data_IF_363484115806
#
_entry.id   IF_363484115806
#
_cell.length_a   1.000
_cell.length_b   1.000
_cell.length_c   1.000
_cell.angle_alpha   90.00
_cell.angle_beta   90.00
_cell.angle_gamma   90.00
#
_symmetry.space_group_name_H-M   'P 1'
#
loop_
_entity.id
_entity.type
_entity.pdbx_description
1 polymer ?
#
# COMPACT_ATOMS: atom_id res chain seq x y z
N UNK A 1 11.31 -9.62 6.85
CA UNK A 1 9.61 -8.74 7.23
C UNK A 1 10.10 -7.76 8.22
N UNK A 2 10.64 -7.42 8.97
CA UNK A 2 10.70 -6.60 10.16
C UNK A 2 11.06 -5.42 9.89
N UNK A 3 12.19 -4.95 8.62
CA UNK A 3 11.77 -3.66 8.10
C UNK A 3 10.84 -3.28 7.49
N UNK A 4 9.83 -3.99 6.82
CA UNK A 4 8.32 -3.52 6.35
C UNK A 4 7.49 -2.72 7.75
N UNK A 5 7.57 -3.76 8.75
CA UNK A 5 6.77 -3.02 9.70
C UNK A 5 7.20 -1.50 10.13
N UNK A 6 8.68 -1.79 10.62
CA UNK A 6 9.17 -0.76 10.88
C UNK A 6 9.46 0.27 9.78
N UNK A 7 9.29 0.64 8.74
CA UNK A 7 9.11 1.20 7.24
C UNK A 7 7.70 1.88 7.66
N UNK A 8 6.87 0.92 7.25
CA UNK A 8 5.78 1.40 7.62
C UNK A 8 5.35 2.64 9.01
N UNK A 9 5.79 1.94 10.07
CA UNK A 9 5.80 2.56 11.69
C UNK A 9 6.62 3.86 10.93
N UNK A 10 7.50 4.07 10.38
CA UNK A 10 8.15 5.32 9.84
C UNK A 10 7.67 6.47 9.33
N UNK A 11 6.57 6.52 8.53
CA UNK A 11 5.84 7.12 7.66
C UNK A 11 4.96 7.51 8.17
N UNK A 12 4.87 8.61 8.70
CA UNK A 12 3.62 9.76 9.62
C UNK A 12 2.48 9.38 8.73
N UNK A 13 2.31 9.08 7.64
CA UNK A 13 0.69 8.75 6.85
C UNK A 13 0.44 7.67 7.52
N UNK A 14 1.21 6.33 7.72
CA UNK A 14 0.83 5.69 7.99
C UNK A 14 0.13 5.07 9.54
N UNK A 15 0.47 6.04 10.59
CA UNK A 15 -0.44 6.45 12.04
C UNK A 15 -1.27 6.89 12.09
N UNK A 16 -1.66 8.41 11.03
CA UNK A 16 -2.55 8.90 10.78
C UNK A 16 -3.46 7.99 10.57
N UNK A 17 -3.26 6.98 9.49
CA UNK A 17 -4.16 5.81 8.64
C UNK A 17 -4.73 4.62 9.85
N UNK A 18 -4.24 4.51 10.98
CA UNK A 18 -4.18 3.64 12.23
C UNK A 18 -5.41 4.62 12.60
N UNK A 19 -4.90 5.71 13.09
CA UNK A 19 -5.93 6.45 13.91
C UNK A 19 -6.94 6.97 13.05
N UNK A 20 -7.32 6.96 11.78
CA UNK A 20 -8.53 7.48 10.72
C UNK A 20 -9.08 5.92 10.74
N UNK A 21 -8.27 4.97 10.69
CA UNK A 21 -9.21 3.44 10.91
C UNK A 21 -10.04 3.24 11.59
N UNK A 22 -9.61 3.24 13.20
CA UNK A 22 -10.42 3.86 14.36
C UNK A 22 -11.43 4.49 14.16
N UNK A 23 -11.00 5.76 13.94
CA UNK A 23 -11.97 6.91 14.04
C UNK A 23 -13.01 6.92 12.70
N UNK A 24 -12.77 6.43 11.32
CA UNK A 24 -13.46 6.09 10.14
C UNK A 24 -14.09 4.82 10.20
N UNK A 25 -14.20 4.13 11.05
CA UNK A 25 -15.42 2.82 11.44
C UNK A 25 -16.35 2.97 10.70
N UNK A 26 -16.66 3.24 9.10
CA UNK A 26 -17.82 3.46 8.48
C UNK A 26 -18.16 2.08 7.63
N UNK A 27 -19.44 1.94 7.48
CA UNK A 27 -20.02 1.02 6.44
C UNK A 27 -19.21 0.62 5.03
N UNK A 28 -18.59 2.07 4.49
CA UNK A 28 -17.83 1.76 3.48
C UNK A 28 -16.63 1.21 3.65
N UNK A 29 -16.01 1.70 4.90
CA UNK A 29 -15.05 1.15 5.07
C UNK A 29 -14.80 -0.90 5.39
N UNK A 30 -16.00 -0.91 5.80
CA UNK A 30 -15.92 -2.54 6.36
C UNK A 30 -16.20 -3.29 5.29
N UNK A 31 -17.27 -2.74 3.38
CA UNK A 31 -17.08 -2.80 2.55
C UNK A 31 -15.67 -3.46 2.07
N UNK A 32 -14.99 -2.09 1.79
CA UNK A 32 -13.50 -1.91 1.13
C UNK A 32 -12.62 -3.42 2.28
N UNK A 33 -12.94 -3.01 3.32
CA UNK A 33 -11.82 -4.29 3.88
C UNK A 33 -12.21 -6.28 3.62
N UNK A 34 -13.90 -5.97 3.81
CA UNK A 34 -13.97 -7.46 2.80
C UNK A 34 -13.62 -7.74 1.79
N UNK A 35 -14.12 -6.75 0.97
CA UNK A 35 -13.58 -6.92 -0.75
C UNK A 35 -11.96 -7.42 -0.67
N UNK A 36 -11.37 -7.05 0.03
CA UNK A 36 -10.05 -7.07 0.14
C UNK A 36 -9.61 -8.38 0.76
N UNK A 37 -10.06 -8.52 1.76
CA UNK A 37 -10.29 -9.99 2.44
C UNK A 37 -10.44 -11.25 1.14
N UNK A 38 -11.65 -10.85 0.52
CA UNK A 38 -11.73 -12.13 -0.19
C UNK A 38 -11.54 -11.91 -1.56
N UNK A 39 -10.50 -10.61 -2.13
CA UNK A 39 -9.40 -10.93 -2.75
C UNK A 39 -8.25 -11.33 -2.25
N UNK A 40 -8.29 -11.37 -1.39
CA UNK A 40 -6.77 -12.22 -0.30
C UNK A 40 -6.77 -13.96 -0.57
N UNK A 41 -8.32 -14.39 -0.23
CA UNK A 41 -8.41 -15.42 -0.33
C UNK A 41 -8.70 -16.07 -1.37
N UNK A 42 -9.48 -15.34 -2.88
CA UNK A 42 -8.68 -15.71 -4.08
C UNK A 42 -7.51 -15.82 -4.56
N UNK A 43 -6.40 -14.95 -4.26
CA UNK A 43 -5.07 -14.93 -4.80
C UNK A 43 -4.40 -16.16 -4.12
N UNK A 44 -5.29 -16.59 -2.74
CA UNK A 44 -4.10 -17.96 -2.22
C UNK A 44 -4.69 -18.86 -2.96
N UNK A 45 -5.82 -19.03 -3.10
CA UNK A 45 -6.85 -19.89 -4.16
C UNK A 45 -6.15 -20.08 -5.46
N UNK A 46 -6.00 -19.26 -6.27
CA UNK A 46 -5.32 -19.08 -7.34
C UNK A 46 -3.55 -19.27 -7.10
N UNK A 47 -3.26 -19.05 -5.89
CA UNK A 47 -1.84 -19.44 -5.31
C UNK A 47 -1.81 -21.34 -5.72
N UNK A 48 -2.91 -21.24 -4.63
CA UNK A 48 -2.52 -22.91 -4.65
C UNK A 48 -2.75 -23.69 -5.94
N UNK A 49 -3.86 -23.44 -6.93
CA UNK A 49 -4.04 -23.85 -7.96
C UNK A 49 -2.74 -23.79 -8.62
N UNK A 50 -1.87 -23.34 -8.78
CA UNK A 50 -0.70 -23.25 -9.63
C UNK A 50 0.98 -23.71 -9.03
N UNK A 51 0.70 -24.34 -7.70
CA UNK A 51 1.28 -25.06 -6.75
C UNK A 51 2.24 -24.01 -6.08
N UNK A 52 2.32 -22.66 -5.67
CA UNK A 52 2.90 -22.07 -4.95
C UNK A 52 2.79 -21.64 -3.58
N UNK A 53 1.43 -21.90 -3.96
CA UNK A 53 0.93 -22.09 -1.76
C UNK A 53 1.09 -23.47 -1.49
N UNK A 54 0.79 -23.56 -0.50
CA UNK A 54 0.51 -24.64 0.59
C UNK A 54 0.68 -24.48 2.16
N UNK A 55 -0.46 -25.19 2.09
CA UNK A 55 -0.96 -25.26 4.24
C UNK A 55 0.33 -24.87 4.91
N UNK A 56 1.36 -25.10 4.87
CA UNK A 56 2.42 -25.12 5.78
C UNK A 56 3.23 -23.09 5.50
N UNK A 57 2.79 -22.91 4.32
CA UNK A 57 2.67 -21.00 4.20
C UNK A 57 1.76 -20.54 5.07
N UNK A 58 0.86 -21.33 5.97
CA UNK A 58 -0.11 -20.24 6.08
C UNK A 58 0.27 -18.79 7.03
N UNK A 59 1.08 -19.08 8.02
CA UNK A 59 1.76 -18.35 8.80
C UNK A 59 2.07 -17.11 8.32
N UNK A 60 3.30 -17.52 7.37
CA UNK A 60 3.57 -16.70 6.27
C UNK A 60 2.41 -15.66 5.67
N UNK A 61 1.60 -16.46 5.31
CA UNK A 61 0.88 -15.80 4.54
C UNK A 61 -0.24 -14.62 5.04
N UNK A 62 -1.01 -15.17 6.26
CA UNK A 62 -1.28 -14.44 7.66
C UNK A 62 -0.88 -13.23 7.84
N UNK A 63 0.55 -12.92 7.69
CA UNK A 63 1.44 -11.88 7.96
C UNK A 63 1.25 -11.17 6.46
N UNK A 64 1.58 -11.76 5.62
CA UNK A 64 1.33 -11.07 4.07
C UNK A 64 0.11 -10.46 3.77
N UNK A 65 -0.71 -10.71 4.18
CA UNK A 65 -2.29 -9.90 4.06
C UNK A 65 -2.44 -9.02 5.37
N UNK A 66 -2.28 -9.29 6.24
CA UNK A 66 -2.20 -8.44 7.38
C UNK A 66 -0.97 -7.47 7.57
N UNK A 67 -0.40 -7.06 7.50
CA UNK A 67 0.77 -5.98 6.94
C UNK A 67 1.59 -5.66 6.00
N UNK A 68 1.22 -6.32 4.79
CA UNK A 68 1.37 -6.07 3.33
C UNK A 68 0.25 -5.38 2.24
N UNK A 69 -0.85 -6.02 2.69
CA UNK A 69 -2.40 -5.33 2.57
C UNK A 69 -2.81 -4.39 3.28
N UNK A 70 -3.24 -3.96 4.53
CA UNK A 70 -3.52 -3.06 5.05
C UNK A 70 -2.56 -1.45 4.84
N UNK A 71 -1.62 -1.62 4.15
CA UNK A 71 -0.89 -0.67 3.97
C UNK A 71 -0.78 -0.29 2.67
N UNK A 72 -1.39 -0.94 1.90
CA UNK A 72 -2.18 -1.30 0.01
C UNK A 72 -3.26 -0.40 0.37
N UNK A 73 -4.10 -0.58 1.32
CA UNK A 73 -5.84 0.34 1.21
C UNK A 73 -5.44 1.46 1.76
N UNK A 74 -4.65 1.77 2.47
CA UNK A 74 -4.75 3.37 2.98
C UNK A 74 -3.78 4.28 2.51
N UNK A 75 -2.17 3.60 1.84
CA UNK A 75 -1.23 5.11 1.61
C UNK A 75 -0.63 4.98 0.46
N UNK A 76 -0.66 4.13 -0.47
CA UNK A 76 -0.48 4.24 -1.94
C UNK A 76 -1.33 4.97 -2.99
N UNK A 77 -2.49 4.30 -3.04
CA UNK A 77 -3.80 4.89 -4.01
C UNK A 77 -4.07 6.00 -4.15
N UNK A 78 -4.11 6.93 -2.74
CA UNK A 78 -4.72 8.31 -2.46
C UNK A 78 -3.60 9.25 -3.28
N UNK A 79 -2.28 8.87 -3.55
CA UNK A 79 -1.47 9.94 -3.86
C UNK A 79 -1.00 9.39 -5.86
N UNK A 80 -0.65 8.44 -6.13
CA UNK A 80 -0.24 8.05 -7.01
C UNK A 80 -1.47 8.98 -8.38
N UNK A 81 -1.16 9.47 -9.20
CA UNK A 81 -1.96 10.04 -10.34
C UNK A 81 -2.32 8.75 -11.47
N UNK A 82 -1.69 8.30 -11.61
CA UNK A 82 -1.87 7.01 -12.93
C UNK A 82 -1.93 5.85 -12.50
N UNK A 83 -2.65 4.89 -13.20
CA UNK A 83 -2.45 3.17 -12.93
C UNK A 83 -0.77 2.93 -13.38
N UNK A 84 -0.41 3.39 -13.91
CA UNK A 84 1.04 2.72 -14.53
C UNK A 84 2.02 3.56 -13.30
N UNK A 85 1.84 4.35 -12.73
CA UNK A 85 2.80 5.02 -11.13
C UNK A 85 2.22 3.82 -10.22
N UNK A 86 1.03 3.69 -9.89
CA UNK A 86 0.83 2.41 -8.85
C UNK A 86 1.75 1.05 -9.36
N UNK A 87 1.27 0.69 -10.99
CA UNK A 87 2.24 -0.38 -11.15
C UNK A 87 3.80 -0.29 -10.87
N UNK A 88 4.41 0.28 -10.95
CA UNK A 88 5.60 0.60 -11.05
C UNK A 88 5.63 0.57 -9.76
N UNK A 89 5.06 1.50 -8.88
CA UNK A 89 5.57 1.66 -7.48
C UNK A 89 4.98 0.38 -6.18
N UNK A 90 4.18 -0.55 -7.17
CA UNK A 90 3.86 -2.21 -6.30
C UNK A 90 4.66 -2.91 -7.07
N UNK A 91 5.73 -2.74 -8.08
CA UNK A 91 6.82 -3.57 -8.83
C UNK A 91 8.17 -3.53 -8.18
N UNK A 92 8.06 -1.86 -7.91
CA UNK A 92 9.46 -1.40 -7.08
C UNK A 92 8.95 -1.97 -5.62
N UNK A 93 8.24 -2.32 -5.28
CA UNK A 93 8.10 -2.61 -3.79
C UNK A 93 8.03 -4.00 -3.73
N UNK A 94 7.91 -4.84 -4.96
CA UNK A 94 7.50 -6.61 -4.92
C UNK A 94 9.01 -7.33 -5.42
N UNK A 95 9.77 -6.26 -6.35
CA UNK A 95 10.79 -6.88 -6.60
C UNK A 95 12.25 -5.66 -5.81
N UNK A 96 12.03 -4.54 -4.95
CA UNK A 96 13.12 -3.39 -4.70
C UNK A 96 14.13 -4.49 -3.38
N UNK A 97 15.38 -3.67 -3.44
CA UNK A 97 16.19 -3.81 -2.77
C UNK A 97 15.45 -3.66 -1.16
N UNK A 98 14.38 -3.79 -0.49
CA UNK A 98 13.58 -4.03 0.62
C UNK A 98 13.03 -5.44 0.53
N UNK A 99 12.60 -6.16 -0.51
CA UNK A 99 12.20 -7.37 -0.21
C UNK A 99 13.12 -8.05 -0.55
N UNK A 100 14.23 -8.11 -1.10
CA UNK A 100 15.37 -9.01 -1.10
C UNK A 100 16.35 -9.26 0.54
N UNK A 101 16.09 -7.45 0.75
CA UNK A 101 16.85 -7.77 2.35
C UNK A 101 15.63 -8.46 3.50
N UNK A 102 14.35 -8.35 2.99
CA UNK A 102 13.82 -9.15 4.31
C UNK A 102 13.29 -10.29 3.41
N UNK A 103 13.89 -10.61 2.42
CA UNK A 103 14.10 -12.29 2.37
C UNK A 103 15.16 -13.25 2.68
N UNK A 104 16.67 -12.59 2.47
CA UNK A 104 18.01 -12.47 2.98
C UNK A 104 17.76 -12.59 4.42
N UNK A 105 16.92 -11.82 5.27
CA UNK A 105 17.09 -11.64 7.04
C UNK A 105 15.88 -12.70 7.09
N UNK A 106 14.83 -13.51 6.56
CA UNK A 106 14.11 -14.86 6.53
C UNK A 106 14.70 -15.38 6.55
N UNK A 107 15.70 -15.70 5.76
CA UNK A 107 16.79 -17.26 5.59
C UNK A 107 17.33 -17.32 6.99
N UNK A 108 16.86 -16.99 8.16
CA UNK A 108 17.55 -16.88 9.52
C UNK A 108 16.02 -16.68 10.58
N UNK A 109 15.65 -18.13 10.96
CA UNK A 109 14.94 -17.92 12.69
C UNK A 109 16.00 -17.35 13.39
N UNK A 110 15.51 -16.40 13.96
CA UNK A 110 16.20 -16.24 15.58
C UNK A 110 15.13 -16.85 16.28
N UNK A 111 15.86 -17.19 17.95
CA UNK A 111 14.74 -17.51 19.04
C UNK A 111 13.97 -16.48 19.38
N UNK A 112 12.64 -16.52 19.25
CA UNK A 112 11.01 -15.72 19.24
C UNK A 112 11.97 -14.78 20.31
N UNK A 113 12.53 -15.04 21.87
CA UNK A 113 13.04 -13.92 22.70
C UNK A 113 13.68 -12.57 21.83
N UNK A 114 14.80 -12.87 20.96
CA UNK A 114 15.52 -12.81 20.28
C UNK A 114 14.86 -11.44 19.27
N UNK A 115 13.72 -12.38 18.40
CA UNK A 115 13.19 -11.50 17.25
C UNK A 115 12.68 -10.41 18.30
N UNK A 116 11.97 -10.84 19.29
CA UNK A 116 10.98 -9.84 19.80
C UNK A 116 11.81 -8.70 20.37
N UNK A 117 12.88 -8.49 21.12
CA UNK A 117 13.68 -8.17 21.31
C UNK A 117 14.50 -7.05 20.36
N UNK A 118 14.56 -7.76 19.45
CA UNK A 118 15.17 -7.02 18.16
C UNK A 118 14.10 -5.83 17.59
N UNK A 119 12.86 -6.44 18.22
CA UNK A 119 11.49 -5.33 17.49
C UNK A 119 11.66 -4.40 17.90
N UNK A 120 11.67 -4.52 19.02
CA UNK A 120 11.25 -3.80 20.23
C UNK A 120 11.88 -2.92 20.21
N UNK A 121 13.74 -2.67 20.48
CA UNK A 121 14.56 -2.35 19.66
C UNK A 121 14.78 -1.04 18.27
N UNK A 122 14.22 -1.38 17.41
CA UNK A 122 14.03 -0.72 16.11
C UNK A 122 12.80 -0.09 15.91
N UNK A 123 12.08 -0.01 16.58
CA UNK A 123 10.33 0.48 17.26
C UNK A 123 10.71 1.58 17.88
N UNK A 124 11.13 1.29 18.85
CA UNK A 124 11.75 2.33 20.03
C UNK A 124 12.53 3.48 19.12
N UNK A 125 13.94 2.97 18.20
CA UNK A 125 15.04 3.90 17.86
C UNK A 125 13.78 5.26 16.30
N UNK A 126 13.03 3.67 15.58
CA UNK A 126 12.46 4.08 14.24
C UNK A 126 11.07 5.77 15.10
N UNK A 127 10.37 5.12 16.25
CA UNK A 127 9.82 5.85 16.71
C UNK A 127 10.50 7.26 17.05
N UNK A 128 11.46 7.22 17.77
CA UNK A 128 12.15 8.08 18.07
C UNK A 128 12.12 9.20 17.38
N UNK A 129 13.01 8.67 16.45
CA UNK A 129 13.33 9.36 15.05
C UNK A 129 12.38 10.48 14.33
N UNK A 130 11.00 9.55 14.28
CA UNK A 130 9.65 9.96 14.08
C UNK A 130 9.31 11.34 14.48
N UNK A 131 9.63 11.01 16.33
CA UNK A 131 9.24 11.86 17.08
C UNK A 131 9.80 13.60 17.12
N UNK A 132 11.29 13.34 16.65
CA UNK A 132 12.37 14.27 16.53
C UNK A 132 12.28 14.88 15.05
N UNK A 133 11.65 14.45 14.19
CA UNK A 133 11.45 14.66 12.73
C UNK A 133 10.16 15.80 12.69
N UNK A 134 9.51 14.93 13.63
CA UNK A 134 8.31 16.34 13.75
C UNK A 134 7.95 17.13 14.43
N UNK A 135 9.26 17.31 15.45
CA UNK A 135 9.30 18.50 16.56
C UNK A 135 10.22 19.62 15.79
N UNK A 136 11.00 18.99 14.88
CA UNK A 136 12.14 20.27 14.18
C UNK A 136 12.92 19.85 15.25
N UNK A 137 13.16 18.87 16.40
CA UNK A 137 14.37 18.96 17.49
C UNK A 137 15.81 18.85 16.48
N UNK A 138 16.63 19.38 17.08
CA UNK A 138 18.18 19.29 16.59
C UNK A 138 18.38 18.15 15.67
N UNK A 139 19.57 19.03 15.06
CA UNK A 139 19.28 18.18 13.82
C UNK A 139 20.55 16.84 14.68
N UNK A 140 21.67 17.42 15.68
CA UNK A 140 21.88 16.34 15.45
C UNK A 140 21.58 15.17 16.31
N UNK A 141 20.58 15.10 17.03
CA UNK A 141 19.82 14.12 17.41
C UNK A 141 19.37 13.39 16.79
N UNK A 142 18.75 13.97 15.28
CA UNK A 142 18.17 13.06 14.54
C UNK A 142 19.48 12.02 13.92
N UNK A 143 20.63 12.87 13.56
CA UNK A 143 21.82 12.22 13.01
C UNK A 143 22.57 11.25 13.74
N UNK A 144 22.53 11.11 15.08
CA UNK A 144 23.08 10.40 16.00
C UNK A 144 21.63 8.90 15.83
N UNK A 145 20.66 9.19 15.67
CA UNK A 145 19.29 7.93 15.73
C UNK A 145 19.60 7.48 14.61
N UNK A 146 19.74 8.07 13.55
CA UNK A 146 20.03 7.37 12.37
C UNK A 146 21.22 7.33 11.75
N UNK A 147 22.24 7.31 12.82
CA UNK A 147 23.40 6.59 12.85
C UNK A 147 23.34 4.99 13.59
N UNK A 148 22.00 5.28 14.23
CA UNK A 148 21.96 4.56 15.53
C UNK A 148 21.22 3.04 14.71
N UNK A 149 20.38 3.80 14.03
CA UNK A 149 19.80 2.54 13.18
C UNK A 149 20.15 1.95 11.82
N UNK A 150 21.53 2.30 11.28
CA UNK A 150 22.23 1.98 9.91
C UNK A 150 23.11 0.97 10.83
N UNK A 151 23.66 1.23 11.82
CA UNK A 151 24.46 0.85 12.63
C UNK A 151 23.56 -0.73 13.39
N UNK A 152 22.41 -0.80 13.64
CA UNK A 152 21.77 -1.81 13.77
C UNK A 152 21.36 -2.72 13.03
N UNK A 153 21.60 -1.74 11.24
CA UNK A 153 21.08 -3.01 10.07
C UNK A 153 22.09 -3.45 9.68
N UNK A 154 23.20 -2.82 9.91
CA UNK A 154 24.55 -3.36 9.76
C UNK A 154 24.99 -4.81 10.90
N UNK A 155 24.93 -4.45 11.34
CA UNK A 155 24.88 -5.69 12.70
C UNK A 155 24.45 -6.80 12.97
N UNK A 156 22.98 -6.10 12.19
CA UNK A 156 21.57 -7.62 12.21
C UNK A 156 22.08 -8.20 10.66
N UNK A 157 22.72 -7.58 9.91
CA UNK A 157 23.11 -8.04 8.55
C UNK A 157 24.34 -9.03 8.89
N UNK A 158 25.26 -8.33 9.34
CA UNK A 158 26.51 -9.45 10.11
C UNK A 158 26.23 -10.98 10.35
N UNK A 159 25.42 -10.71 11.79
CA UNK A 159 24.79 -11.50 12.37
C UNK A 159 24.12 -12.86 11.43
N UNK A 160 23.25 -12.24 10.72
CA UNK A 160 22.09 -12.81 9.75
C UNK A 160 23.55 -13.83 8.96
N UNK A 161 24.07 -13.40 8.33
CA UNK A 161 25.52 -13.61 7.42
C UNK A 161 26.38 -14.65 7.92
N UNK A 162 26.84 -14.54 9.51
CA UNK A 162 27.22 -15.34 10.27
C UNK A 162 26.57 -16.67 10.42
N UNK A 163 25.32 -16.23 10.53
CA UNK A 163 24.09 -17.72 11.13
C UNK A 163 24.18 -18.72 10.06
N UNK A 164 23.74 -17.81 8.40
CA UNK A 164 23.66 -18.43 7.34
C UNK A 164 24.76 -18.91 6.94
N UNK A 165 26.04 -18.90 7.30
CA UNK A 165 27.29 -19.74 7.03
C UNK A 165 27.63 -20.37 7.61
N UNK A 166 27.25 -20.21 9.02
CA UNK A 166 27.45 -21.45 10.07
C UNK A 166 26.29 -22.81 9.80
N UNK A 167 25.19 -22.34 9.33
CA UNK A 167 24.36 -23.39 9.28
C UNK A 167 23.34 -23.60 7.77
N UNK A 168 24.25 -23.17 6.92
CA UNK A 168 23.98 -23.25 5.15
C UNK A 168 23.63 -24.53 4.98
N UNK A 169 24.01 -25.96 5.39
CA UNK A 169 22.98 -26.94 5.29
C UNK A 169 21.90 -27.41 5.73
N UNK A 170 21.71 -26.57 6.73
CA UNK A 170 20.41 -26.84 7.49
C UNK A 170 18.96 -25.54 7.05
N UNK A 171 19.43 -25.05 6.08
CA UNK A 171 18.38 -23.76 4.60
C UNK A 171 17.79 -24.44 3.85
N UNK A 172 16.20 -24.91 4.47
CA UNK A 172 15.47 -25.21 3.04
C UNK A 172 15.02 -24.56 2.03
N UNK A 173 16.08 -24.11 1.08
CA UNK A 173 16.49 -23.34 0.19
C UNK A 173 15.33 -22.97 -0.78
N UNK A 174 14.48 -24.31 -1.24
CA UNK A 174 13.11 -24.33 -1.94
C UNK A 174 12.19 -24.22 -1.25
N UNK A 175 12.11 -23.88 0.31
CA UNK A 175 10.92 -23.40 0.92
C UNK A 175 10.92 -21.57 0.95
N UNK A 176 12.23 -21.51 1.36
CA UNK A 176 12.53 -19.90 1.14
C UNK A 176 12.30 -19.15 -0.38
N UNK A 177 12.45 -19.52 -1.39
CA UNK A 177 12.90 -19.44 -2.70
C UNK A 177 11.14 -19.01 -2.97
N UNK A 178 10.32 -20.36 -2.79
CA UNK A 178 8.58 -20.28 -2.71
C UNK A 178 8.07 -19.30 -2.41
N UNK A 179 8.41 -19.11 -0.70
CA UNK A 179 7.61 -17.68 0.08
C UNK A 179 8.11 -16.35 -0.47
N UNK A 180 9.28 -16.37 -1.34
CA UNK A 180 9.68 -15.73 -1.84
C UNK A 180 8.84 -15.28 -3.14
N UNK A 181 8.80 -15.71 -3.87
CA UNK A 181 7.80 -16.17 -5.29
C UNK A 181 6.46 -15.32 -5.26
N UNK A 182 5.89 -16.09 -4.17
CA UNK A 182 4.65 -16.49 -3.19
C UNK A 182 4.02 -14.75 -2.82
N UNK A 183 5.45 -14.22 -2.13
CA UNK A 183 5.41 -12.62 -2.31
C UNK A 183 5.22 -11.53 -2.95
N UNK A 184 6.13 -12.20 -4.32
CA UNK A 184 6.09 -11.53 -5.44
C UNK A 184 4.39 -11.66 -6.02
N UNK A 185 3.89 -12.70 -6.26
CA UNK A 185 2.98 -13.14 -6.72
C UNK A 185 1.56 -12.96 -5.75
N UNK A 186 1.26 -12.45 -4.83
CA UNK A 186 0.49 -11.79 -3.74
C UNK A 186 0.23 -10.47 -4.65
N UNK A 187 1.63 -10.04 -4.19
CA UNK A 187 1.49 -8.45 -4.63
C UNK A 187 0.86 -7.97 -5.81
N UNK A 188 1.34 -8.85 -6.96
CA UNK A 188 0.83 -8.73 -8.35
C UNK A 188 -0.66 -9.38 -8.28
N UNK A 189 -1.40 -9.94 -7.61
CA UNK A 189 -2.71 -10.36 -7.79
C UNK A 189 -3.42 -9.73 -7.24
N UNK A 190 -3.08 -8.45 -6.00
CA UNK A 190 -3.30 -7.66 -5.23
C UNK A 190 -3.52 -6.10 -6.26
N UNK A 191 -3.05 -6.03 -7.24
CA UNK A 191 -2.76 -4.98 -8.49
C UNK A 191 -4.45 -4.52 -8.94
N UNK A 192 -5.17 -5.84 -9.57
CA UNK A 192 -6.73 -5.29 -9.72
C UNK A 192 -7.23 -4.62 -9.04
N UNK A 193 -7.54 -5.31 -7.65
CA UNK A 193 -7.98 -4.29 -6.68
C UNK A 193 -7.64 -2.94 -5.74
N UNK A 194 -6.06 -2.93 -5.58
CA UNK A 194 -5.62 -1.97 -5.65
C UNK A 194 -6.07 -0.55 -6.43
N UNK A 195 -5.66 -0.90 -7.96
CA UNK A 195 -6.48 0.05 -8.92
C UNK A 195 -7.94 0.55 -9.13
N UNK A 196 -8.65 -0.99 -8.43
CA UNK A 196 -10.40 -0.56 -8.37
C UNK A 196 -10.39 0.42 -7.43
N UNK A 197 -9.86 0.20 -6.17
CA UNK A 197 -10.38 0.86 -4.80
C UNK A 197 -9.38 2.40 -5.27
N UNK A 198 -8.65 2.70 -5.84
CA UNK A 198 -8.23 3.92 -6.31
C UNK A 198 -9.04 4.76 -7.45
N UNK A 199 -9.72 3.72 -7.85
CA UNK A 199 -10.76 4.65 -9.23
C UNK A 199 -11.89 4.87 -8.28
N UNK A 200 -12.19 3.88 -7.71
CA UNK A 200 -13.28 3.87 -6.62
C UNK A 200 -13.35 5.49 -5.56
N UNK A 201 -11.85 5.59 -5.09
CA UNK A 201 -12.14 6.67 -4.33
C UNK A 201 -11.82 8.08 -5.01
N UNK A 202 -10.99 8.00 -6.26
CA UNK A 202 -10.91 9.40 -7.18
C UNK A 202 -12.05 9.58 -7.53
N UNK A 203 -13.32 8.67 -7.86
CA UNK A 203 -14.97 8.73 -8.53
C UNK A 203 -15.44 9.51 -7.30
N UNK A 204 -15.49 9.14 -6.06
CA UNK A 204 -16.07 9.62 -5.09
C UNK A 204 -15.80 11.05 -4.55
N UNK A 205 -14.67 11.24 -4.49
CA UNK A 205 -14.14 12.87 -4.75
C UNK A 205 -14.40 13.76 -5.25
N UNK A 206 -14.94 13.24 -6.56
CA UNK A 206 -14.94 14.12 -7.84
C UNK A 206 -17.03 14.20 -7.46
N UNK A 207 -17.29 13.47 -7.24
CA UNK A 207 -18.65 13.78 -6.85
C UNK A 207 -19.09 14.10 -5.56
N UNK A 208 -17.96 14.20 -4.49
CA UNK A 208 -18.39 14.88 -3.12
C UNK A 208 -18.00 16.34 -3.41
N UNK A 209 -17.14 17.04 -4.23
CA UNK A 209 -16.43 18.17 -5.08
C UNK A 209 -17.97 18.50 -5.61
N UNK A 210 -18.40 17.62 -6.53
CA UNK A 210 -19.78 18.38 -7.44
C UNK A 210 -20.80 18.45 -6.18
N UNK A 211 -21.21 17.90 -5.57
CA UNK A 211 -21.97 17.93 -4.46
C UNK A 211 -22.11 18.99 -3.62
N UNK A 212 -20.64 19.56 -3.26
CA UNK A 212 -20.12 20.58 -2.28
C UNK A 212 -20.44 21.92 -3.18
N UNK A 213 -20.43 22.07 -4.70
CA UNK A 213 -20.92 23.27 -5.77
C UNK A 213 -22.52 23.13 -6.27
N UNK A 214 -22.90 21.60 -5.73
CA UNK A 214 -24.53 21.49 -6.21
C UNK A 214 -25.29 20.53 -5.60
N UNK A 215 -25.72 20.70 -4.05
CA UNK A 215 -26.59 20.06 -3.66
C UNK A 215 -27.20 19.12 -4.74
N UNK A 216 -27.89 19.62 -5.25
CA UNK A 216 -29.29 19.12 -5.60
C UNK A 216 -28.90 17.96 -7.14
N UNK A 217 -27.35 17.62 -7.08
CA UNK A 217 -27.28 17.02 -8.56
C UNK A 217 -27.57 15.63 -8.52
N UNK A 218 -28.43 15.89 -10.27
CA UNK A 218 -28.74 14.74 -10.76
C UNK A 218 -28.32 13.68 -11.19
N UNK A 219 -28.68 12.65 -10.66
CA UNK A 219 -27.99 10.87 -11.16
C UNK A 219 -27.23 11.16 -12.80
N UNK A 220 -27.98 11.50 -13.40
CA UNK A 220 -27.30 11.42 -14.76
C UNK A 220 -26.31 12.42 -14.79
N UNK A 221 -25.75 13.37 -14.33
CA UNK A 221 -24.38 14.06 -14.55
C UNK A 221 -23.38 13.20 -13.44
N UNK A 222 -24.04 12.34 -12.37
CA UNK A 222 -22.90 11.46 -11.68
C UNK A 222 -22.42 10.51 -12.80
N UNK A 223 -23.44 9.84 -13.53
CA UNK A 223 -22.85 8.64 -14.56
C UNK A 223 -22.55 9.05 -15.32
N UNK A 224 -22.69 10.23 -15.86
CA UNK A 224 -21.97 11.26 -17.40
C UNK A 224 -20.09 11.33 -16.50
N UNK A 225 -20.07 11.72 -14.92
CA UNK A 225 -18.73 11.34 -14.99
C UNK A 225 -18.12 10.35 -14.45
N UNK A 226 -18.82 9.56 -14.06
CA UNK A 226 -18.41 8.00 -13.98
C UNK A 226 -17.78 7.00 -15.00
N UNK A 227 -18.90 7.44 -16.00
CA UNK A 227 -18.56 6.92 -17.15
C UNK A 227 -17.48 7.83 -18.29
N UNK A 228 -17.52 9.30 -17.65
CA UNK A 228 -16.49 9.58 -18.76
C UNK A 228 -15.00 9.73 -18.53
N UNK A 229 -14.54 9.19 -17.04
CA UNK A 229 -13.38 8.78 -16.64
C UNK A 229 -13.01 7.69 -17.50
N UNK A 230 -13.91 6.76 -18.22
CA UNK A 230 -13.79 5.47 -18.71
C UNK A 230 -12.61 4.45 -17.81
N UNK A 231 -12.70 4.80 -16.55
CA UNK A 231 -12.02 3.62 -15.76
C UNK A 231 -10.45 4.15 -15.56
N UNK A 232 -10.47 4.85 -16.18
CA UNK A 232 -8.82 5.42 -16.37
C UNK A 232 -8.44 6.47 -14.85
N UNK A 233 -7.69 5.73 -14.01
CA UNK A 233 -7.08 6.41 -12.82
C UNK A 233 -6.50 8.23 -12.88
N UNK A 234 -6.29 8.20 -14.25
CA UNK A 234 -5.68 9.73 -14.73
C UNK A 234 -6.64 10.56 -14.71
N UNK A 235 -7.82 10.31 -15.53
CA UNK A 235 -8.87 11.32 -15.73
C UNK A 235 -9.49 11.06 -14.50
N UNK A 236 -9.40 10.18 -13.46
CA UNK A 236 -10.35 10.17 -12.39
C UNK A 236 -9.67 11.47 -11.38
N UNK A 237 -8.43 11.71 -11.39
CA UNK A 237 -7.59 12.35 -9.85
C UNK A 237 -7.38 13.49 -10.84
N UNK A 238 -7.05 13.43 -12.29
CA UNK A 238 -6.55 14.94 -12.98
C UNK A 238 -7.80 15.95 -12.93
N UNK A 239 -9.36 15.68 -12.38
CA UNK A 239 -10.62 15.90 -12.41
C UNK A 239 -10.65 16.96 -11.69
N UNK A 240 -10.32 18.31 -11.76
CA UNK A 240 -9.69 19.52 -11.28
C UNK A 240 -10.76 20.79 -11.94
N UNK A 241 -10.49 22.13 -11.65
CA UNK A 241 -10.93 23.35 -11.68
C UNK A 241 -9.86 23.24 -13.19
N UNK A 242 -10.97 24.40 -14.18
CA UNK A 242 -12.77 24.81 -14.32
C UNK A 242 -13.05 23.77 -14.35
N UNK A 243 -13.12 22.38 -14.79
CA UNK A 243 -13.64 21.39 -15.44
C UNK A 243 -14.93 20.92 -14.68
N UNK A 244 -14.51 21.13 -13.19
CA UNK A 244 -15.85 20.69 -12.15
C UNK A 244 -16.84 21.24 -12.18
N UNK A 245 -16.59 22.93 -12.34
CA UNK A 245 -17.63 23.64 -12.38
C UNK A 245 -18.52 24.05 -13.95
N UNK A 246 -18.04 24.01 -14.72
CA UNK A 246 -18.40 23.34 -16.29
C UNK A 246 -19.56 22.24 -15.62
N UNK A 247 -18.76 21.17 -15.04
CA UNK A 247 -20.23 19.68 -14.92
C UNK A 247 -20.96 20.07 -13.55
N UNK A 248 -20.83 20.80 -12.87
CA UNK A 248 -21.63 21.11 -12.02
C UNK A 248 -22.76 22.08 -12.08
N UNK A 249 -22.79 23.17 -13.13
CA UNK A 249 -23.18 23.59 -14.27
C UNK A 249 -24.26 22.76 -15.11
N UNK A 250 -23.79 21.40 -15.55
CA UNK A 250 -24.95 21.00 -16.39
C UNK A 250 -26.00 20.39 -16.02
N UNK A 251 -27.06 20.29 -16.71
CA UNK A 251 -28.50 19.92 -16.28
C UNK A 251 -28.90 18.81 -16.38
N UNK A 252 -27.97 18.01 -17.59
CA UNK A 252 -28.64 16.80 -18.04
C UNK A 252 -27.41 15.94 -18.33
N UNK A 253 -27.49 14.79 -18.71
CA UNK A 253 -26.48 13.94 -18.77
C UNK A 253 -25.63 14.39 -20.24
N UNK A 254 -26.62 14.49 -20.92
CA UNK A 254 -26.08 14.82 -22.56
C UNK A 254 -24.90 16.02 -21.81
N UNK A 255 -25.21 16.90 -21.57
CA UNK A 255 -24.43 17.90 -21.43
C UNK A 255 -23.28 17.94 -20.62
N UNK A 256 -23.32 17.03 -19.46
CA UNK A 256 -22.53 16.73 -19.17
C UNK A 256 -21.04 15.57 -19.39
N UNK A 257 -21.82 14.75 -20.57
CA UNK A 257 -21.24 13.95 -21.42
C UNK A 257 -20.23 15.09 -22.35
N UNK A 258 -20.37 15.96 -22.82
CA UNK A 258 -20.31 17.14 -23.61
C UNK A 258 -18.64 17.33 -22.72
N UNK A 259 -19.13 17.75 -21.44
CA UNK A 259 -17.88 18.42 -20.78
C UNK A 259 -17.01 17.30 -20.76
N UNK A 260 -17.49 15.84 -20.45
CA UNK A 260 -16.18 15.12 -20.02
C UNK A 260 -15.57 15.03 -21.59
N UNK A 261 -16.44 14.86 -22.57
CA UNK A 261 -15.98 14.95 -24.25
C UNK A 261 -14.35 15.56 -24.20
N UNK A 262 -14.82 17.18 -23.72
CA UNK A 262 -14.09 18.16 -24.04
C UNK A 262 -12.75 18.26 -23.03
N UNK A 263 -13.01 17.85 -21.85
CA UNK A 263 -11.88 17.69 -20.84
C UNK A 263 -11.09 16.57 -21.09
N UNK A 264 -11.35 15.60 -21.86
CA UNK A 264 -10.63 14.48 -22.39
C UNK A 264 -10.07 14.85 -23.89
N UNK A 265 -9.70 15.51 -24.43
CA UNK A 265 -9.16 16.18 -25.71
C UNK A 265 -8.43 17.18 -24.82
N UNK A 266 -8.64 17.66 -24.05
CA UNK A 266 -7.71 18.67 -23.74
C UNK A 266 -6.50 17.67 -22.77
N UNK A 267 -6.22 16.57 -22.46
CA UNK A 267 -5.47 16.24 -22.12
C UNK A 267 -4.77 14.98 -22.40
N UNK A 268 -5.11 15.01 -23.60
CA UNK A 268 -3.85 13.99 -24.65
C UNK A 268 -3.47 15.00 -25.69
#
# INVERSE_FOLDING_TARGET
MLLVIVEAIRKPSFRKGIWNLFKAFSWKLQVALLCYFLCAVLSMWIAWQIGLWKVEFIKESLLMILVGGIPLLYFKPVEMISGFELLKAISQNAVGFTVIVSAYFNLVSFPYVVEVFMQVVVFLLGASSAVIERKKLGSFTNHFLQGALILYGFIFILLVSFKVYSHADSIYWSKEINIFILSGFYLFSMFPFAYLLALYSALELIISRLKMRNESLRVGVKVAAIVGTRGSLKLAKLFCYPWLNKMAEAENYRNASIVMRSYRKALQ
#
